data_IF_605581320003
#
_entry.id   IF_605581320003
#
_cell.length_a   1.000
_cell.length_b   1.000
_cell.length_c   1.000
_cell.angle_alpha   90.00
_cell.angle_beta   90.00
_cell.angle_gamma   90.00
#
_symmetry.space_group_name_H-M   'P 1'
#
loop_
_entity.id
_entity.type
_entity.pdbx_description
1 polymer ?
#
# COMPACT_ATOMS: atom_id res chain seq x y z
N UNK A 1 26.67 -5.19 -33.47
CA UNK A 1 26.27 -5.69 -32.07
C UNK A 1 26.53 -4.23 -30.93
N UNK A 2 25.11 -3.68 -30.88
CA UNK A 2 25.12 -2.42 -30.29
C UNK A 2 24.36 -2.45 -29.22
N UNK A 3 25.70 -2.34 -27.91
CA UNK A 3 25.64 -2.41 -26.47
C UNK A 3 24.15 -1.76 -26.41
N UNK A 4 23.05 -1.97 -25.57
CA UNK A 4 21.82 -1.75 -24.90
C UNK A 4 22.22 -0.72 -24.00
N UNK A 5 22.32 0.23 -23.76
CA UNK A 5 22.92 0.94 -22.75
C UNK A 5 21.52 1.04 -21.64
N UNK A 6 21.97 0.61 -20.70
CA UNK A 6 21.00 0.18 -19.35
C UNK A 6 20.15 1.90 -18.93
N UNK A 7 18.72 1.66 -19.39
CA UNK A 7 18.14 2.76 -19.12
C UNK A 7 17.78 2.33 -17.62
N UNK A 8 18.53 2.98 -16.99
CA UNK A 8 18.20 3.14 -15.63
C UNK A 8 16.53 3.60 -15.35
N UNK A 9 16.00 2.31 -14.53
CA UNK A 9 14.75 2.53 -14.32
C UNK A 9 14.92 3.60 -13.47
N UNK A 10 14.05 4.94 -13.82
CA UNK A 10 14.12 5.83 -12.54
C UNK A 10 13.06 5.64 -11.54
N UNK A 11 13.10 4.76 -10.35
CA UNK A 11 11.59 4.02 -9.77
C UNK A 11 11.43 5.40 -9.11
N UNK A 12 9.74 5.40 -9.31
CA UNK A 12 8.95 6.52 -9.17
C UNK A 12 9.43 6.67 -7.37
N UNK A 13 9.85 8.14 -7.04
CA UNK A 13 10.09 8.50 -5.62
C UNK A 13 8.70 8.38 -5.09
N UNK A 14 8.16 6.83 -4.93
CA UNK A 14 6.24 7.11 -3.97
C UNK A 14 6.61 8.28 -2.88
N UNK A 15 7.46 8.00 -2.52
CA UNK A 15 7.76 8.42 -0.63
C UNK A 15 8.48 10.32 -0.45
N UNK A 16 8.70 10.32 -1.40
CA UNK A 16 9.32 11.88 -2.08
C UNK A 16 10.32 12.26 -1.41
N UNK A 17 10.84 13.83 -1.34
CA UNK A 17 12.41 14.05 -0.44
C UNK A 17 12.49 13.68 0.33
N UNK A 18 11.17 13.41 1.07
CA UNK A 18 11.52 13.35 2.74
C UNK A 18 11.66 12.05 3.25
N UNK A 19 11.86 11.03 2.49
CA UNK A 19 12.27 9.40 3.21
C UNK A 19 14.16 9.43 2.96
N UNK A 20 14.86 9.15 4.11
CA UNK A 20 16.23 8.63 3.71
C UNK A 20 16.52 7.55 3.43
N UNK A 21 16.81 6.93 2.26
CA UNK A 21 17.27 5.24 1.96
C UNK A 21 18.34 5.19 2.79
N UNK A 22 18.19 4.28 3.63
CA UNK A 22 19.19 3.51 4.65
C UNK A 22 19.50 2.35 3.68
N UNK A 23 19.22 1.38 3.54
CA UNK A 23 19.51 0.46 2.48
C UNK A 23 19.11 0.15 1.17
N UNK A 24 19.23 -0.25 0.13
CA UNK A 24 18.84 -0.21 -1.31
C UNK A 24 20.00 -1.57 -1.84
N UNK A 25 19.18 -2.36 -2.71
CA UNK A 25 19.38 -3.56 -3.50
C UNK A 25 18.36 -3.83 -4.49
N UNK A 26 18.21 -4.51 -5.92
CA UNK A 26 17.45 -4.90 -6.53
C UNK A 26 16.12 -5.40 -6.29
N UNK A 27 16.32 -5.98 -5.00
CA UNK A 27 14.93 -6.62 -4.36
C UNK A 27 14.02 -5.98 -2.83
N UNK A 28 15.02 -4.59 -2.45
CA UNK A 28 14.35 -4.16 -1.64
C UNK A 28 15.51 -3.06 -1.49
N UNK A 29 13.91 -2.36 -0.48
CA UNK A 29 14.54 -0.64 0.13
C UNK A 29 13.89 -0.46 1.08
N UNK A 30 15.10 -0.27 2.07
CA UNK A 30 14.61 0.65 3.64
C UNK A 30 14.83 1.92 3.34
N UNK A 31 13.49 2.26 4.04
CA UNK A 31 13.43 3.93 4.73
C UNK A 31 13.51 4.21 5.80
N UNK A 32 14.36 5.48 6.28
CA UNK A 32 13.82 6.43 7.57
C UNK A 32 13.20 7.17 7.19
N UNK A 33 11.78 7.72 7.01
CA UNK A 33 10.88 8.55 7.16
C UNK A 33 10.91 9.84 8.56
N UNK A 34 10.64 10.92 7.51
CA UNK A 34 10.76 12.24 8.63
C UNK A 34 9.30 12.31 9.41
N UNK A 35 9.88 11.68 10.42
CA UNK A 35 8.33 11.87 11.16
C UNK A 35 8.85 12.82 12.28
N UNK A 36 7.88 13.14 13.32
CA UNK A 36 8.02 14.21 14.46
C UNK A 36 9.22 13.60 16.04
N UNK A 37 9.16 12.21 15.69
CA UNK A 37 10.21 11.20 15.96
C UNK A 37 11.49 10.55 14.92
N UNK A 38 12.43 10.13 15.97
CA UNK A 38 13.32 9.53 14.57
C UNK A 38 12.95 8.54 14.61
N UNK A 39 11.77 7.48 15.18
CA UNK A 39 11.40 6.06 14.84
C UNK A 39 10.40 5.85 13.85
N UNK A 40 10.69 6.35 12.57
CA UNK A 40 9.56 6.16 11.38
C UNK A 40 10.37 5.32 10.58
N UNK A 41 9.90 3.69 10.02
CA UNK A 41 10.62 2.95 8.87
C UNK A 41 9.59 2.18 8.24
N UNK A 42 10.12 2.27 6.89
CA UNK A 42 9.52 1.41 5.87
C UNK A 42 10.25 0.65 5.22
N UNK A 43 9.84 -0.64 5.11
CA UNK A 43 10.96 -1.42 4.38
C UNK A 43 9.91 -2.11 2.78
N UNK A 44 10.13 -1.96 1.89
CA UNK A 44 9.52 -2.16 1.07
C UNK A 44 10.45 -3.36 -0.17
N UNK A 45 9.90 -4.15 -0.60
CA UNK A 45 9.78 -5.42 -1.37
C UNK A 45 9.19 -5.35 -2.70
N UNK A 46 10.50 -4.87 -3.30
CA UNK A 46 10.06 -5.31 -5.00
C UNK A 46 9.49 -6.35 -5.78
N UNK A 47 8.63 -6.50 -5.43
CA UNK A 47 7.58 -8.24 -5.88
C UNK A 47 7.93 -8.46 -7.25
N UNK A 48 7.35 -7.11 -8.22
CA UNK A 48 7.34 -7.65 -9.74
C UNK A 48 6.93 -6.08 -10.11
N UNK A 49 7.49 -6.01 -11.35
CA UNK A 49 7.77 -4.46 -12.18
C UNK A 49 5.76 -3.68 -11.54
N UNK A 50 6.06 -3.04 -10.69
CA UNK A 50 5.06 -1.72 -10.33
C UNK A 50 4.63 -2.10 -9.35
N UNK A 51 4.77 -3.43 -8.64
CA UNK A 51 4.42 -3.74 -7.47
C UNK A 51 5.13 -3.92 -6.51
N UNK A 52 5.21 -3.12 -5.23
CA UNK A 52 5.94 -3.09 -3.93
C UNK A 52 4.74 -3.64 -2.71
N UNK A 53 5.82 -4.45 -1.92
CA UNK A 53 5.01 -4.90 -0.68
C UNK A 53 5.79 -3.69 0.34
N UNK A 54 5.28 -2.89 1.09
CA UNK A 54 5.89 -1.99 2.48
C UNK A 54 5.58 -2.32 3.41
N UNK A 55 6.43 -2.56 4.71
CA UNK A 55 6.00 -2.81 5.50
C UNK A 55 6.39 -0.91 6.40
N UNK A 56 5.69 -1.06 7.67
CA UNK A 56 5.65 0.55 8.08
C UNK A 56 5.27 0.31 9.27
N UNK A 57 6.48 0.76 9.91
CA UNK A 57 6.78 0.88 11.62
C UNK A 57 6.95 2.46 11.75
N UNK A 58 5.79 3.13 12.60
CA UNK A 58 5.71 4.64 13.34
C UNK A 58 5.29 4.52 14.74
N UNK A 59 6.69 5.04 15.64
CA UNK A 59 6.58 4.98 16.67
C UNK A 59 6.55 6.99 16.92
N UNK A 60 5.51 7.85 16.44
CA UNK A 60 5.17 9.02 16.02
C UNK A 60 3.72 9.50 16.33
N UNK A 61 3.61 11.10 16.00
CA UNK A 61 2.33 11.34 16.49
C UNK A 61 2.19 11.72 14.55
N UNK A 62 3.02 12.10 13.83
CA UNK A 62 2.53 12.67 12.21
C UNK A 62 4.02 12.23 11.58
N UNK A 63 4.12 12.30 10.17
CA UNK A 63 5.00 11.89 9.26
C UNK A 63 4.84 12.82 8.54
N UNK A 64 6.03 13.32 7.85
CA UNK A 64 6.20 14.37 6.11
C UNK A 64 5.69 13.28 5.43
N UNK A 65 5.08 12.75 4.90
CA UNK A 65 4.98 12.53 4.00
C UNK A 65 4.75 13.10 2.86
N UNK A 66 5.35 13.71 2.09
CA UNK A 66 5.01 14.07 0.54
C UNK A 66 4.52 13.19 -0.52
N UNK A 67 3.46 12.98 -0.59
CA UNK A 67 2.87 12.50 -1.76
C UNK A 67 3.15 13.40 -2.87
N UNK A 68 4.30 12.92 -3.80
CA UNK A 68 4.57 13.37 -4.94
C UNK A 68 2.80 13.12 -5.61
N UNK A 69 2.64 14.17 -6.41
CA UNK A 69 1.11 13.72 -7.34
C UNK A 69 1.88 12.98 -8.54
N UNK A 70 1.55 11.54 -8.10
CA UNK A 70 1.73 10.30 -8.38
C UNK A 70 -0.01 9.78 -9.27
N UNK A 71 -0.30 10.44 -10.34
CA UNK A 71 -1.83 9.94 -11.03
C UNK A 71 -1.53 8.20 -11.00
N UNK A 72 -2.43 7.34 -10.70
CA UNK A 72 -2.33 6.02 -11.21
C UNK A 72 -1.81 5.01 -10.07
N UNK A 73 -1.36 5.43 -9.16
CA UNK A 73 -0.90 4.16 -8.03
C UNK A 73 -1.97 3.97 -6.76
N UNK A 74 -2.61 2.49 -6.69
CA UNK A 74 -3.54 1.86 -6.05
C UNK A 74 -2.42 1.45 -4.71
N UNK A 75 -2.88 2.11 -3.79
CA UNK A 75 -2.71 1.48 -2.31
C UNK A 75 -3.57 0.50 -1.61
N UNK A 76 -3.31 -0.86 -0.90
CA UNK A 76 -3.64 -1.45 -0.31
C UNK A 76 -3.19 -1.54 0.69
N UNK A 77 -3.61 -1.04 2.08
CA UNK A 77 -3.25 -1.12 3.35
C UNK A 77 -3.90 -1.95 4.23
N UNK A 78 -3.22 -2.65 4.87
CA UNK A 78 -3.74 -3.10 6.32
C UNK A 78 -3.01 -2.86 7.69
N UNK A 79 -3.71 -2.47 8.48
CA UNK A 79 -3.27 -1.93 10.03
C UNK A 79 -3.07 -3.12 11.15
N UNK A 80 -1.86 -3.86 11.32
CA UNK A 80 -1.64 -4.91 12.01
C UNK A 80 -1.88 -4.11 13.59
N UNK A 81 -1.44 -2.88 14.18
CA UNK A 81 -1.78 -2.79 15.14
C UNK A 81 -1.63 -0.69 15.34
N UNK A 82 -2.23 0.00 15.75
CA UNK A 82 -2.27 0.93 16.27
C UNK A 82 -3.06 1.94 15.66
N UNK A 83 -2.68 3.00 14.95
CA UNK A 83 -3.92 3.71 13.94
C UNK A 83 -3.32 5.18 13.25
N UNK A 84 -3.95 4.80 12.64
CA UNK A 84 -3.19 5.68 10.72
C UNK A 84 -4.87 6.59 10.29
N UNK A 85 -4.54 8.08 10.50
CA UNK A 85 -5.14 9.06 10.38
C UNK A 85 -4.98 10.11 9.11
N UNK A 86 -5.95 10.06 7.92
CA UNK A 86 -5.04 11.08 7.10
C UNK A 86 -6.71 12.06 6.60
N UNK A 87 -6.46 13.12 6.27
CA UNK A 87 -6.90 14.17 5.81
C UNK A 87 -7.20 14.76 4.49
N UNK A 88 -8.34 14.45 3.77
CA UNK A 88 -7.98 15.37 2.57
C UNK A 88 -8.74 16.49 2.48
N UNK A 89 -7.97 17.38 1.01
CA UNK A 89 -8.44 18.96 1.59
C UNK A 89 -10.08 19.33 1.44
N UNK A 90 -10.69 18.55 1.08
CA UNK A 90 -12.11 18.16 1.05
C UNK A 90 -12.90 18.34 2.59
N UNK A 91 -12.14 18.16 3.68
CA UNK A 91 -12.68 17.58 4.62
C UNK A 91 -12.76 16.01 5.61
N UNK A 92 -12.26 15.23 4.00
CA UNK A 92 -12.57 13.95 4.04
C UNK A 92 -11.57 13.17 4.51
N UNK A 93 -11.82 12.54 6.29
CA UNK A 93 -10.65 11.96 7.10
C UNK A 93 -11.00 10.38 6.89
N UNK A 94 -10.29 9.85 6.64
CA UNK A 94 -9.75 8.09 6.63
C UNK A 94 -9.20 7.82 7.93
N UNK A 95 -9.64 6.82 8.31
CA UNK A 95 -9.44 6.19 9.77
C UNK A 95 -9.11 4.49 9.49
N UNK A 96 -8.07 4.23 9.85
CA UNK A 96 -7.54 2.74 9.43
C UNK A 96 -6.62 2.39 11.09
N UNK A 97 -7.83 1.72 11.32
CA UNK A 97 -7.66 0.92 12.93
C UNK A 97 -6.70 -0.44 12.24
N UNK A 98 -6.70 -1.06 13.71
CA UNK A 98 -6.43 -2.61 13.72
C UNK A 98 -7.29 -3.43 13.27
N UNK A 99 -6.82 -4.32 12.32
CA UNK A 99 -7.82 -5.42 11.99
C UNK A 99 -8.47 -4.48 10.82
N UNK A 100 -7.92 -3.37 9.93
CA UNK A 100 -8.70 -2.84 9.11
C UNK A 100 -7.84 -2.87 8.21
N UNK A 101 -8.36 -3.08 6.39
CA UNK A 101 -7.63 -2.57 5.38
C UNK A 101 -8.16 -1.50 4.63
N UNK A 102 -7.49 -0.47 3.99
CA UNK A 102 -8.24 0.27 2.86
C UNK A 102 -7.36 -0.07 1.61
N UNK A 103 -8.10 0.53 0.65
CA UNK A 103 -8.20 0.37 -0.73
C UNK A 103 -8.11 1.77 -1.00
N UNK A 104 -7.62 2.17 -1.57
CA UNK A 104 -7.35 3.98 -2.01
C UNK A 104 -6.66 3.97 -3.31
N UNK A 105 -6.92 5.27 -4.32
CA UNK A 105 -6.01 5.63 -4.90
C UNK A 105 -5.26 6.82 -4.65
N UNK A 106 -3.87 6.79 -4.25
CA UNK A 106 -2.59 7.85 -4.23
C UNK A 106 -3.24 9.75 -5.03
N UNK A 107 -3.94 10.63 -4.02
CA UNK A 107 -4.44 11.92 -4.42
C UNK A 107 -2.92 12.79 -3.64
N UNK A 108 -2.87 13.71 -4.52
CA UNK A 108 -2.30 15.16 -4.45
C UNK A 108 -2.97 15.81 -2.97
N UNK A 109 -4.46 15.28 -3.06
CA UNK A 109 -5.05 16.23 -2.39
C UNK A 109 -4.96 15.67 -0.91
N UNK A 110 -4.22 14.90 -0.17
CA UNK A 110 -4.20 13.87 1.03
C UNK A 110 -2.96 14.69 1.42
N UNK A 111 -3.35 15.07 3.02
CA UNK A 111 -2.51 15.66 3.57
C UNK A 111 -1.70 14.52 4.33
N UNK A 112 -0.81 14.73 4.96
CA UNK A 112 0.58 14.51 5.64
C UNK A 112 -0.18 13.54 7.02
N UNK A 113 0.14 12.20 6.63
CA UNK A 113 -0.72 10.68 8.05
C UNK A 113 -0.26 11.58 9.23
N UNK A 114 -1.38 11.06 10.16
CA UNK A 114 -1.40 11.26 11.61
C UNK A 114 -1.48 10.02 12.24
N UNK A 115 -1.01 9.83 13.49
CA UNK A 115 -0.90 9.16 14.15
C UNK A 115 -1.45 9.09 15.84
N UNK A 116 -2.79 9.21 15.51
CA UNK A 116 -3.19 9.38 17.07
C UNK A 116 -3.10 9.37 18.30
N UNK A 117 -2.70 8.15 18.12
CA UNK A 117 -1.96 7.04 19.50
C UNK A 117 -0.72 6.88 19.49
N UNK A 118 0.28 7.67 18.91
CA UNK A 118 1.78 7.65 18.89
C UNK A 118 2.30 6.59 18.23
N UNK A 119 1.15 5.46 17.51
CA UNK A 119 1.82 4.47 16.59
C UNK A 119 0.85 3.50 15.85
N UNK A 120 1.83 3.33 14.40
CA UNK A 120 1.37 2.71 13.59
C UNK A 120 1.97 1.37 13.56
N UNK A 121 1.71 0.46 12.93
CA UNK A 121 2.41 -0.69 12.30
C UNK A 121 1.50 -1.57 11.41
N UNK A 122 2.01 -1.77 9.94
CA UNK A 122 1.33 -2.35 9.28
C UNK A 122 1.41 -2.47 7.68
N UNK A 123 0.91 -3.65 6.81
CA UNK A 123 1.35 -2.99 5.06
C UNK A 123 0.57 -2.68 4.49
N UNK A 124 1.62 -2.29 3.48
CA UNK A 124 0.48 -1.95 2.05
C UNK A 124 1.40 -2.60 0.66
N UNK A 125 0.48 -2.68 0.28
CA UNK A 125 0.68 -3.13 -1.75
C UNK A 125 0.75 -1.83 -2.44
N UNK A 126 1.80 -1.20 -2.81
CA UNK A 126 1.89 0.09 -3.64
C UNK A 126 1.86 -0.48 -5.52
N UNK A 127 0.77 0.04 -5.85
CA UNK A 127 0.73 -0.92 -6.98
C UNK A 127 0.64 0.37 -8.25
N UNK A 128 2.06 0.59 -9.10
CA UNK A 128 1.82 1.20 -10.32
C UNK A 128 0.89 0.76 -11.48
N UNK A 129 -0.40 1.45 -11.89
CA UNK A 129 -1.05 0.60 -12.72
C UNK A 129 -0.77 1.05 -14.21
N UNK A 130 -0.13 2.19 -14.07
CA UNK A 130 1.04 2.84 -15.47
C UNK A 130 1.40 1.12 -16.16
N UNK A 131 2.60 0.49 -15.16
CA UNK A 131 3.06 -0.75 -15.24
C UNK A 131 2.46 -1.33 -15.39
N UNK A 132 1.26 -1.78 -14.00
CA UNK A 132 1.17 -2.77 -13.86
C UNK A 132 -0.02 -3.44 -14.71
N UNK A 133 -0.93 -2.75 -14.92
CA UNK A 133 -2.40 -2.70 -15.86
C UNK A 133 -2.15 -4.02 -17.18
N UNK A 134 -0.85 -4.26 -17.56
CA UNK A 134 -0.64 -5.50 -18.63
C UNK A 134 -0.40 -6.47 -17.80
N UNK A 135 0.13 -6.52 -16.89
CA UNK A 135 1.31 -7.70 -16.22
C UNK A 135 -0.22 -8.44 -15.67
N UNK A 136 -1.26 -8.44 -15.23
CA UNK A 136 -1.57 -9.37 -14.30
C UNK A 136 -2.91 -10.46 -15.09
N UNK A 137 -3.13 -9.87 -16.21
CA UNK A 137 -4.02 -10.64 -16.82
C UNK A 137 -3.26 -11.97 -17.37
N UNK A 138 -1.73 -12.22 -17.22
CA UNK A 138 -1.57 -13.44 -18.16
C UNK A 138 -0.28 -14.12 -16.48
N UNK A 139 -0.52 -13.97 -15.47
CA UNK A 139 0.51 -14.57 -14.54
C UNK A 139 0.09 -16.26 -14.19
N UNK A 140 -1.26 -16.04 -14.00
CA UNK A 140 -1.85 -17.16 -13.63
C UNK A 140 -3.10 -17.59 -14.67
N UNK A 141 -2.84 -18.92 -15.12
CA UNK A 141 -3.79 -19.48 -16.51
C UNK A 141 -5.27 -19.45 -15.75
N UNK A 142 -6.35 -19.16 -16.18
CA UNK A 142 -7.53 -19.45 -15.02
C UNK A 142 -8.28 -18.24 -13.46
N UNK A 143 -6.79 -17.84 -13.56
CA UNK A 143 -6.91 -16.34 -12.62
C UNK A 143 -6.84 -15.14 -13.26
N UNK A 144 -7.59 -14.44 -12.94
CA UNK A 144 -7.90 -12.65 -14.13
C UNK A 144 -7.94 -12.05 -13.04
N UNK A 145 -7.12 -11.04 -11.95
CA UNK A 145 -7.26 -10.12 -11.42
C UNK A 145 -7.24 -9.06 -12.28
N UNK A 146 -8.30 -8.05 -11.81
CA UNK A 146 -8.76 -7.08 -12.76
C UNK A 146 -8.34 -5.98 -11.60
N UNK A 147 -7.19 -4.86 -11.95
CA UNK A 147 -7.28 -4.15 -10.64
C UNK A 147 -7.81 -3.05 -11.19
N UNK A 148 -8.40 -2.60 -12.24
CA UNK A 148 -9.52 -1.65 -12.94
C UNK A 148 -10.80 -2.31 -12.65
N UNK A 149 -11.43 -3.43 -12.01
CA UNK A 149 -12.49 -3.21 -10.84
C UNK A 149 -12.20 -3.56 -9.90
N UNK A 150 -11.02 -3.50 -8.92
CA UNK A 150 -10.79 -3.29 -7.95
C UNK A 150 -11.09 -2.05 -7.48
N UNK A 151 -10.55 -0.87 -8.09
CA UNK A 151 -10.42 0.80 -8.01
C UNK A 151 -11.96 1.22 -8.22
N UNK A 152 -12.95 0.30 -8.87
CA UNK A 152 -14.50 0.08 -9.64
C UNK A 152 -14.86 0.20 -8.04
N UNK A 153 -14.67 -1.18 -7.80
CA UNK A 153 -15.54 -1.34 -6.64
C UNK A 153 -15.46 -0.72 -4.95
N UNK A 154 -14.07 -0.31 -4.80
CA UNK A 154 -13.44 0.44 -3.53
C UNK A 154 -13.51 1.77 -3.65
N UNK A 155 -13.29 2.48 -4.89
CA UNK A 155 -12.65 3.74 -5.15
C UNK A 155 -14.32 4.32 -5.62
N UNK A 156 -15.13 3.93 -5.46
CA UNK A 156 -16.43 4.77 -6.06
C UNK A 156 -16.50 6.25 -5.45
N UNK A 157 -17.11 7.29 -6.11
CA UNK A 157 -17.09 8.14 -5.16
C UNK A 157 -16.11 8.77 -4.37
N UNK A 158 -15.44 8.22 -3.60
CA UNK A 158 -14.44 8.80 -2.81
C UNK A 158 -13.09 7.87 -3.31
N UNK A 159 -11.68 8.57 -2.86
CA UNK A 159 -10.81 7.72 -3.52
C UNK A 159 -9.82 6.98 -2.74
N UNK A 160 -10.41 6.61 -1.58
CA UNK A 160 -10.42 6.03 -0.61
C UNK A 160 -11.80 4.93 0.12
N UNK A 161 -11.57 3.60 0.04
CA UNK A 161 -12.76 3.00 1.15
C UNK A 161 -11.56 1.64 2.44
N UNK A 162 -11.93 2.04 3.57
CA UNK A 162 -11.52 1.40 4.35
C UNK A 162 -12.69 0.73 5.20
N UNK A 163 -12.16 -0.41 5.35
CA UNK A 163 -13.17 -2.04 5.43
C UNK A 163 -12.62 -2.82 6.44
N UNK A 164 -13.48 -3.10 7.63
CA UNK A 164 -13.39 -4.42 8.58
C UNK A 164 -12.86 -5.40 7.54
N UNK A 165 -11.32 -5.97 7.89
CA UNK A 165 -10.84 -7.28 7.16
C UNK A 165 -11.61 -8.75 7.59
N UNK A 166 -12.63 -8.91 6.43
CA UNK A 166 -13.07 -10.55 6.33
C UNK A 166 -12.11 -11.17 7.08
N UNK A 167 -12.81 -12.83 7.49
CA UNK A 167 -12.09 -13.89 7.77
C UNK A 167 -11.04 -14.36 6.80
N UNK A 168 -11.11 -14.48 5.73
CA UNK A 168 -10.47 -14.83 4.70
C UNK A 168 -9.53 -14.48 4.06
N UNK A 169 -9.51 -13.27 3.92
CA UNK A 169 -8.32 -12.26 3.94
C UNK A 169 -7.26 -12.18 5.24
N UNK A 170 -7.95 -11.88 6.42
CA UNK A 170 -7.23 -11.40 7.84
C UNK A 170 -6.09 -12.03 7.73
N UNK A 171 -6.41 -13.75 7.76
CA UNK A 171 -5.55 -14.85 7.52
C UNK A 171 -4.13 -14.16 6.78
N UNK A 172 -4.71 -14.16 5.75
CA UNK A 172 -3.10 -13.79 4.49
C UNK A 172 -2.26 -12.64 5.21
N UNK A 173 -3.27 -11.74 5.39
CA UNK A 173 -2.48 -10.45 6.39
C UNK A 173 -1.27 -10.50 7.49
N UNK A 174 -2.18 -11.41 8.00
CA UNK A 174 -1.61 -11.35 9.53
C UNK A 174 -0.25 -13.04 8.92
N UNK A 175 -0.56 -13.46 8.02
CA UNK A 175 0.72 -14.77 7.58
C UNK A 175 1.96 -13.31 7.11
N UNK A 176 1.52 -12.47 6.10
CA UNK A 176 2.55 -11.29 5.48
C UNK A 176 3.10 -10.38 6.56
N UNK A 177 2.41 -10.37 7.94
CA UNK A 177 3.12 -9.45 8.63
C UNK A 177 3.71 -10.03 9.70
N UNK A 178 3.45 -12.03 10.23
CA UNK A 178 4.70 -12.36 10.78
C UNK A 178 6.19 -12.51 10.22
N UNK A 179 5.82 -12.91 8.98
CA UNK A 179 7.24 -13.97 8.50
C UNK A 179 8.24 -12.32 7.39
N UNK A 180 8.01 -11.20 8.04
CA UNK A 180 8.69 -9.79 7.60
C UNK A 180 10.59 -10.62 7.97
N UNK A 181 11.02 -10.08 7.07
CA UNK A 181 12.44 -10.44 6.81
C UNK A 181 12.51 -12.09 7.11
N UNK A 182 12.02 -12.81 6.73
CA UNK A 182 12.40 -14.42 6.81
C UNK A 182 12.10 -14.97 6.07
N UNK A 183 11.38 -14.87 5.08
CA UNK A 183 10.86 -15.93 4.20
C UNK A 183 11.28 -15.41 2.82
N UNK A 184 11.70 -16.24 1.87
CA UNK A 184 11.77 -16.21 0.41
C UNK A 184 10.48 -15.33 -0.34
N UNK A 185 11.52 -14.62 -0.68
CA UNK A 185 10.54 -12.90 -2.10
C UNK A 185 9.47 -13.94 -3.05
N UNK A 186 9.80 -15.25 -3.06
CA UNK A 186 8.44 -15.83 -3.86
C UNK A 186 7.13 -16.02 -3.10
N UNK A 187 7.58 -16.21 -1.90
CA UNK A 187 6.39 -16.77 -0.82
C UNK A 187 5.58 -14.93 -0.67
N UNK A 188 6.31 -14.02 -0.46
CA UNK A 188 5.91 -12.94 -0.40
C UNK A 188 4.88 -12.44 -2.00
N UNK A 189 5.26 -12.81 -2.96
CA UNK A 189 4.60 -13.07 -4.24
C UNK A 189 3.55 -13.74 -4.39
N UNK A 190 3.48 -14.66 -3.81
CA UNK A 190 2.41 -15.79 -3.54
C UNK A 190 1.30 -15.18 -3.27
N UNK A 191 1.78 -14.64 -1.59
CA UNK A 191 0.71 -13.54 -0.64
C UNK A 191 0.10 -12.66 -1.11
N UNK A 192 0.75 -11.68 -1.94
CA UNK A 192 0.36 -10.62 -2.68
C UNK A 192 -0.52 -11.28 -3.86
N UNK A 193 -0.30 -12.18 -4.44
CA UNK A 193 -1.54 -12.74 -5.77
C UNK A 193 -2.66 -13.07 -5.38
N UNK A 194 -3.04 -13.75 -3.95
CA UNK A 194 -3.74 -14.25 -2.72
C UNK A 194 -4.40 -13.52 -2.41
N UNK A 195 -3.65 -12.38 -1.62
CA UNK A 195 -4.82 -11.40 -1.43
C UNK A 195 -5.43 -10.67 -2.56
N UNK A 196 -4.66 -10.47 -3.67
CA UNK A 196 -5.82 -9.73 -4.45
C UNK A 196 -6.65 -10.11 -5.24
N UNK A 197 -6.06 -11.64 -5.54
CA UNK A 197 -7.62 -12.87 -5.98
C UNK A 197 -8.61 -12.64 -4.84
N UNK A 198 -8.63 -12.86 -3.70
CA UNK A 198 -9.53 -12.23 -2.89
C UNK A 198 -10.40 -11.33 -2.54
N UNK A 199 -9.42 -9.83 -2.79
CA UNK A 199 -10.21 -8.69 -2.96
C UNK A 199 -11.22 -8.64 -4.58
N UNK A 200 -10.66 -9.19 -5.28
CA UNK A 200 -11.69 -9.27 -6.74
C UNK A 200 -12.72 -10.15 -6.44
N UNK A 201 -12.98 -11.09 -5.52
CA UNK A 201 -14.08 -11.71 -5.71
C UNK A 201 -14.73 -11.56 -4.33
N UNK A 202 -14.31 -10.88 -3.88
CA UNK A 202 -15.27 -10.06 -2.45
C UNK A 202 -16.79 -9.28 -3.28
N UNK A 203 -17.90 -9.17 -3.00
CA UNK A 203 -18.93 -8.30 -3.51
C UNK A 203 -18.91 -7.34 -3.02
N UNK A 204 -18.95 -6.24 -4.05
CA UNK A 204 -19.62 -4.85 -3.40
C UNK A 204 -20.92 -4.72 -2.32
N UNK A 205 -20.15 -4.47 -1.39
CA UNK A 205 -21.09 -4.35 -0.03
C UNK A 205 -21.90 -3.15 -0.15
N UNK A 206 -22.98 -3.09 -0.06
CA UNK A 206 -23.97 -1.69 -0.43
C UNK A 206 -23.41 -0.15 1.13
N UNK A 207 -23.09 -1.06 2.15
CA UNK A 207 -22.57 -0.49 2.83
C UNK A 207 -21.18 -0.75 3.66
N UNK A 208 -20.12 -0.02 2.46
CA UNK A 208 -18.96 0.35 3.26
C UNK A 208 -19.21 1.58 3.64
N UNK A 209 -19.16 1.71 5.30
CA UNK A 209 -18.81 2.16 6.31
C UNK A 209 -17.72 3.43 5.82
N UNK A 210 -18.07 3.98 4.54
CA UNK A 210 -16.83 5.26 4.73
C UNK A 210 -17.39 5.76 6.39
N UNK A 211 -16.40 5.25 7.02
CA UNK A 211 -16.06 6.02 7.93
C UNK A 211 -15.64 7.44 8.45
N UNK A 212 -16.35 8.16 7.64
CA UNK A 212 -16.66 9.64 7.94
C UNK A 212 -17.21 9.59 8.92
N UNK A 213 -16.56 9.78 10.38
CA UNK A 213 -17.04 10.24 11.43
C UNK A 213 -16.92 11.66 11.39
N UNK A 214 -18.07 12.28 11.47
CA UNK A 214 -18.34 13.82 11.25
C UNK A 214 -17.73 14.17 12.73
#
# INVERSE_FOLDING_TARGET
MRLMENAEIVKPDVFGTKAKVMEENENETKYQMQCDTPNGFMHCYHLFPGIDLAYSTFEASSCRMRNRAMPNILEIAYCRAGRFECEYKHGFITYLGEGDFAVSLLSPEREPPEFPIGYYDGVAFIIDLDITGLIFENIVEDVSINLKELIDKFCVGHCCSVIRTPPNLRHVFQEICEVRDTVPMGYLRLKVLESLFLLSQMLPQENFETAAYY
#
